data_IF_083735733838
#
_entry.id   IF_083735733838
#
_cell.length_a   1.000
_cell.length_b   1.000
_cell.length_c   1.000
_cell.angle_alpha   90.00
_cell.angle_beta   90.00
_cell.angle_gamma   90.00
#
_symmetry.space_group_name_H-M   'P 1'
#
loop_
_entity.id
_entity.type
_entity.pdbx_description
1 polymer ?
#
# COMPACT_ATOMS: atom_id res chain seq x y z
N UNK A 1 -39.08 23.07 -32.35
CA UNK A 1 -37.79 22.43 -32.48
C UNK A 1 -36.67 23.19 -32.25
N UNK A 2 -36.00 23.16 -31.01
CA UNK A 2 -34.74 24.40 -30.40
C UNK A 2 -33.58 24.19 -31.73
N UNK A 3 -33.33 25.20 -32.68
CA UNK A 3 -31.94 25.29 -33.24
C UNK A 3 -31.03 25.50 -32.38
N UNK A 4 -29.94 24.03 -32.04
CA UNK A 4 -29.04 24.06 -31.50
C UNK A 4 -27.74 24.87 -32.20
N UNK A 5 -27.61 25.61 -31.99
CA UNK A 5 -26.12 26.16 -33.03
C UNK A 5 -24.64 26.06 -31.56
N UNK A 6 -24.15 25.57 -32.36
CA UNK A 6 -22.80 25.35 -31.50
C UNK A 6 -21.79 26.08 -32.72
N UNK A 7 -20.84 26.82 -31.33
CA UNK A 7 -19.70 27.56 -31.48
C UNK A 7 -18.66 27.17 -31.44
N UNK A 8 -17.41 26.53 -32.54
CA UNK A 8 -16.70 25.86 -31.90
C UNK A 8 -15.41 27.06 -31.74
N UNK A 9 -14.74 26.75 -30.46
CA UNK A 9 -13.89 26.95 -29.66
C UNK A 9 -12.54 26.74 -29.88
N UNK A 10 -11.61 26.88 -29.97
CA UNK A 10 -9.98 26.40 -30.17
C UNK A 10 -9.20 26.55 -28.99
N UNK A 11 -8.94 25.30 -28.26
CA UNK A 11 -8.56 25.29 -26.75
C UNK A 11 -7.20 25.46 -27.43
N UNK A 12 -6.54 26.37 -26.56
CA UNK A 12 -4.69 25.74 -25.81
C UNK A 12 -4.62 24.20 -25.76
N UNK A 13 -3.99 23.53 -25.93
CA UNK A 13 -3.50 21.92 -25.18
C UNK A 13 -2.61 21.88 -24.44
N UNK A 14 -1.88 21.85 -23.66
CA UNK A 14 -1.29 22.07 -22.81
C UNK A 14 -1.26 20.01 -21.95
N UNK A 15 0.10 19.90 -22.16
CA UNK A 15 0.40 18.11 -21.84
C UNK A 15 0.50 18.53 -20.23
N UNK A 16 0.80 17.53 -19.45
CA UNK A 16 0.90 17.32 -18.12
C UNK A 16 2.29 17.02 -18.14
N UNK A 17 2.87 17.47 -17.17
CA UNK A 17 4.36 16.73 -16.95
C UNK A 17 4.94 16.41 -15.49
N UNK A 18 3.52 16.52 -14.58
CA UNK A 18 4.09 15.68 -13.50
C UNK A 18 3.70 13.53 -14.01
N UNK A 19 4.68 13.20 -12.94
CA UNK A 19 5.32 11.73 -13.17
C UNK A 19 3.17 11.24 -12.67
N UNK A 20 3.40 9.95 -13.48
CA UNK A 20 1.54 9.56 -13.04
C UNK A 20 1.55 7.93 -11.94
N UNK A 21 1.48 8.33 -11.49
CA UNK A 21 1.23 6.98 -10.47
C UNK A 21 -0.22 6.43 -10.65
N UNK A 22 -0.63 5.11 -11.14
CA UNK A 22 -1.49 4.53 -10.84
C UNK A 22 -2.17 3.54 -9.85
N UNK A 23 -2.95 3.51 -9.07
CA UNK A 23 -3.17 2.56 -7.82
C UNK A 23 -4.14 1.95 -8.16
N UNK A 24 -4.05 0.35 -8.20
CA UNK A 24 -4.89 -0.72 -7.74
C UNK A 24 -5.39 -0.57 -6.71
N UNK A 25 -6.35 -0.15 -5.84
CA UNK A 25 -6.88 -0.84 -4.70
C UNK A 25 -7.95 -2.12 -4.85
N UNK A 26 -8.28 -2.62 -3.50
CA UNK A 26 -9.19 -3.29 -3.32
C UNK A 26 -10.73 -2.77 -3.47
N UNK A 27 -11.80 -3.42 -4.25
CA UNK A 27 -13.39 -3.00 -4.27
C UNK A 27 -13.47 -2.57 -2.89
N UNK A 28 -13.24 -3.44 -1.78
CA UNK A 28 -13.63 -3.43 -0.61
C UNK A 28 -12.86 -2.76 0.44
N UNK A 29 -11.63 -1.96 -0.16
CA UNK A 29 -10.42 -0.63 1.10
C UNK A 29 -11.02 0.64 1.14
N UNK A 30 -10.84 0.51 2.38
CA UNK A 30 -11.30 2.27 2.66
C UNK A 30 -10.16 3.34 3.08
N UNK A 31 -9.04 2.61 2.48
CA UNK A 31 -8.10 3.65 3.47
C UNK A 31 -6.70 3.83 2.39
N UNK A 32 -6.48 3.48 1.10
CA UNK A 32 -5.35 3.41 1.08
C UNK A 32 -5.90 5.10 -0.15
N UNK A 33 -6.82 5.16 -0.45
CA UNK A 33 -7.02 6.32 -1.55
C UNK A 33 -6.91 7.94 -0.31
N UNK A 34 -7.08 7.50 0.66
CA UNK A 34 -7.15 8.63 1.93
C UNK A 34 -5.58 8.89 2.62
N UNK A 35 -5.03 7.91 2.57
CA UNK A 35 -3.39 7.63 3.15
C UNK A 35 -2.57 8.27 1.66
N UNK A 36 -2.79 7.98 0.20
CA UNK A 36 -2.06 8.79 -0.60
C UNK A 36 -2.28 10.05 -0.84
N UNK A 37 -3.64 11.23 -0.12
CA UNK A 37 -3.66 11.91 -0.68
C UNK A 37 -3.74 13.05 0.21
N UNK A 38 -3.56 12.15 1.85
CA UNK A 38 -2.46 12.80 2.77
C UNK A 38 -0.96 13.09 2.67
N UNK A 39 -0.43 11.51 2.10
CA UNK A 39 0.76 12.00 2.36
C UNK A 39 1.31 12.80 1.24
N UNK A 40 0.81 12.59 -0.41
CA UNK A 40 1.05 13.42 -1.44
C UNK A 40 0.57 14.90 -2.22
N UNK A 41 -0.13 15.24 -0.95
CA UNK A 41 -1.04 16.27 -1.36
C UNK A 41 -0.17 17.44 -1.32
N UNK A 42 0.93 17.43 -1.35
CA UNK A 42 2.08 18.64 -1.87
C UNK A 42 2.63 18.46 -2.98
N UNK A 43 2.77 17.19 -3.34
CA UNK A 43 3.81 16.77 -4.46
C UNK A 43 3.13 16.92 -5.61
N UNK A 44 4.09 17.13 -6.47
CA UNK A 44 3.94 17.30 -8.11
C UNK A 44 4.05 16.26 -8.88
N UNK A 45 2.79 15.51 -8.43
CA UNK A 45 2.70 13.66 -9.29
C UNK A 45 1.04 13.88 -9.22
N UNK A 46 0.91 13.02 -10.54
CA UNK A 46 -1.02 12.82 -10.29
C UNK A 46 -1.14 11.62 -10.34
N UNK A 47 -2.25 11.12 -9.46
CA UNK A 47 -2.54 9.91 -9.11
C UNK A 47 -3.92 9.42 -9.28
N UNK A 48 -3.78 8.46 -9.79
CA UNK A 48 -5.21 7.50 -10.82
C UNK A 48 -5.62 6.70 -9.73
N UNK A 49 -6.89 6.10 -9.14
CA UNK A 49 -6.57 4.89 -8.69
C UNK A 49 -7.87 3.92 -9.31
N UNK A 50 -8.10 2.61 -9.55
CA UNK A 50 -8.95 1.81 -9.98
C UNK A 50 -9.41 0.54 -8.75
N UNK A 51 -10.52 0.05 -8.73
CA UNK A 51 -10.61 -0.62 -8.25
C UNK A 51 -10.70 -2.10 -8.61
N UNK A 52 -10.08 -2.95 -8.04
CA UNK A 52 -9.93 -4.20 -8.15
C UNK A 52 -10.84 -5.47 -8.04
N UNK A 53 -11.74 -6.13 -8.25
CA UNK A 53 -12.64 -7.11 -7.59
C UNK A 53 -12.32 -7.54 -6.31
N UNK A 54 -12.51 -8.01 -5.36
CA UNK A 54 -12.27 -8.72 -4.22
C UNK A 54 -13.87 -8.87 -3.57
N UNK A 55 -13.39 -10.40 -3.35
CA UNK A 55 -14.51 -11.19 -2.19
C UNK A 55 -14.31 -11.37 -1.23
N UNK A 56 -15.03 -10.95 -0.21
CA UNK A 56 -14.56 -11.50 1.39
C UNK A 56 -15.35 -13.09 1.46
N UNK A 57 -14.65 -13.74 2.59
CA UNK A 57 -13.69 -13.60 3.56
C UNK A 57 -12.38 -13.47 2.93
N UNK A 58 -11.38 -12.90 4.10
CA UNK A 58 -9.68 -13.19 3.55
C UNK A 58 -9.46 -14.18 3.45
N UNK A 59 -9.22 -15.09 2.88
CA UNK A 59 -8.44 -16.23 2.35
C UNK A 59 -7.32 -16.55 1.56
N UNK A 60 -6.66 -17.22 1.09
CA UNK A 60 -6.11 -17.77 -0.21
C UNK A 60 -6.49 -17.78 -1.67
N UNK A 61 -7.92 -18.83 -1.45
CA UNK A 61 -8.61 -18.79 -2.67
C UNK A 61 -9.27 -17.20 -3.35
N UNK A 62 -9.62 -16.56 -2.72
CA UNK A 62 -10.33 -15.32 -2.95
C UNK A 62 -9.42 -14.27 -3.36
N UNK A 63 -8.11 -14.88 -2.53
CA UNK A 63 -6.56 -13.70 -3.12
C UNK A 63 -6.34 -14.02 -4.82
N UNK A 64 -5.90 -15.29 -4.75
CA UNK A 64 -5.78 -15.85 -6.08
C UNK A 64 -7.01 -15.76 -7.11
N UNK A 65 -8.30 -15.67 -6.95
CA UNK A 65 -9.13 -15.24 -7.83
C UNK A 65 -9.36 -13.42 -8.23
N UNK A 66 -8.83 -12.91 -7.26
CA UNK A 66 -8.15 -11.64 -7.83
C UNK A 66 -7.55 -11.16 -8.74
N UNK A 67 -6.23 -11.78 -8.75
CA UNK A 67 -4.94 -11.64 -9.95
C UNK A 67 -5.76 -12.29 -11.16
N UNK A 68 -6.78 -12.49 -11.53
CA UNK A 68 -6.70 -12.40 -13.20
C UNK A 68 -7.35 -11.28 -13.43
N UNK A 69 -7.90 -10.33 -12.76
CA UNK A 69 -8.47 -8.52 -13.12
C UNK A 69 -7.44 -7.75 -13.04
N UNK A 70 -6.22 -8.03 -12.58
CA UNK A 70 -5.18 -7.22 -12.66
C UNK A 70 -4.98 -6.47 -13.93
N UNK A 71 -4.80 -7.30 -15.53
CA UNK A 71 -4.59 -7.11 -16.57
C UNK A 71 -5.82 -5.66 -16.74
N UNK A 72 -7.01 -5.70 -17.10
CA UNK A 72 -8.15 -5.22 -17.08
C UNK A 72 -7.83 -3.93 -16.37
N UNK A 73 -7.97 -4.09 -14.89
CA UNK A 73 -8.02 -2.90 -14.47
C UNK A 73 -6.91 -1.83 -14.03
N UNK A 74 -5.85 -2.52 -14.70
CA UNK A 74 -4.80 -1.93 -15.28
C UNK A 74 -4.88 -1.22 -16.60
N UNK A 75 -5.46 -1.76 -17.40
CA UNK A 75 -5.52 -1.06 -18.43
C UNK A 75 -6.86 0.29 -18.29
N UNK A 76 -7.78 0.11 -17.55
CA UNK A 76 -8.41 1.18 -17.23
C UNK A 76 -8.17 2.36 -16.98
N UNK A 77 -6.60 2.60 -16.32
CA UNK A 77 -6.04 3.70 -15.69
C UNK A 77 -5.54 4.16 -16.61
N UNK A 78 -6.30 5.27 -17.25
CA UNK A 78 -5.82 6.08 -18.39
C UNK A 78 -5.91 5.36 -19.76
N UNK A 79 -6.66 4.89 -20.05
CA UNK A 79 -6.29 3.94 -21.40
C UNK A 79 -5.86 4.96 -22.40
N UNK A 80 -4.89 4.33 -22.57
CA UNK A 80 -3.72 4.58 -23.87
C UNK A 80 -2.37 5.61 -23.79
N UNK A 81 -2.94 5.87 -22.22
CA UNK A 81 -1.31 6.53 -21.61
C UNK A 81 -0.55 6.28 -21.19
N UNK A 82 0.52 7.07 -21.14
CA UNK A 82 1.82 6.34 -19.86
C UNK A 82 1.40 6.43 -18.41
N UNK A 83 1.81 5.61 -17.94
CA UNK A 83 1.74 5.36 -16.54
C UNK A 83 3.31 5.16 -16.36
N UNK A 84 4.06 6.03 -14.83
CA UNK A 84 4.99 6.03 -14.55
C UNK A 84 5.25 4.75 -13.72
N UNK A 85 4.70 4.83 -12.46
CA UNK A 85 4.80 3.65 -11.45
C UNK A 85 3.07 2.89 -11.24
N UNK A 86 2.70 1.48 -11.42
CA UNK A 86 1.46 1.34 -10.62
C UNK A 86 1.49 0.23 -9.27
N UNK A 87 1.13 0.99 -8.60
CA UNK A 87 1.14 0.46 -7.13
C UNK A 87 -0.32 -0.37 -6.76
N UNK A 88 -0.24 -1.33 -6.74
CA UNK A 88 -0.86 -2.69 -6.53
C UNK A 88 -1.40 -2.93 -4.62
N UNK A 89 -2.57 -2.78 -3.93
CA UNK A 89 -3.25 -2.46 -3.00
C UNK A 89 -3.39 -3.76 -2.50
N UNK A 90 -2.48 -4.99 -2.02
CA UNK A 90 -2.97 -5.74 -0.77
C UNK A 90 -1.73 -6.43 -0.51
N UNK A 91 -1.72 -6.65 0.58
CA UNK A 91 -0.44 -6.93 1.83
C UNK A 91 -0.13 -8.64 1.21
N UNK A 92 -1.46 -9.20 1.67
CA UNK A 92 -1.72 -10.52 1.83
C UNK A 92 -2.21 -11.18 0.64
N UNK A 93 -2.86 -10.34 -0.15
CA UNK A 93 -2.79 -10.29 -1.86
C UNK A 93 -1.47 -11.15 -2.67
N UNK A 94 -0.77 -10.07 -2.19
CA UNK A 94 0.78 -10.21 -2.78
C UNK A 94 1.34 -10.99 -2.46
N UNK A 95 1.15 -12.22 -1.26
CA UNK A 95 1.95 -12.90 -0.54
C UNK A 95 1.24 -13.95 -1.27
N UNK A 96 0.42 -14.09 -1.08
CA UNK A 96 -0.61 -15.30 -2.21
C UNK A 96 -0.33 -15.49 -3.62
N UNK A 97 -0.32 -14.22 -4.16
CA UNK A 97 -0.19 -14.51 -5.48
C UNK A 97 1.20 -14.47 -6.19
N UNK A 98 1.92 -13.34 -5.58
CA UNK A 98 3.59 -13.58 -6.14
C UNK A 98 3.66 -12.05 -6.34
N UNK A 99 4.47 -11.31 -6.05
CA UNK A 99 4.76 -10.49 -6.78
C UNK A 99 5.51 -10.40 -8.59
N UNK A 100 6.10 -11.10 -8.59
CA UNK A 100 6.68 -11.25 -10.27
C UNK A 100 4.95 -11.41 -11.02
N UNK A 101 4.29 -12.29 -10.33
CA UNK A 101 2.80 -12.77 -11.44
C UNK A 101 2.36 -11.25 -11.44
N UNK A 102 2.15 -10.21 -10.19
CA UNK A 102 1.45 -9.07 -10.11
C UNK A 102 1.97 -8.50 -11.56
N UNK A 103 3.45 -7.91 -11.51
CA UNK A 103 3.96 -7.10 -12.14
C UNK A 103 3.93 -7.56 -13.48
N UNK A 104 4.22 -9.46 -14.20
CA UNK A 104 3.58 -9.31 -15.13
C UNK A 104 2.10 -9.16 -15.74
N UNK A 105 1.05 -9.48 -14.96
CA UNK A 105 0.04 -9.07 -15.39
C UNK A 105 0.05 -7.42 -15.79
N UNK A 106 0.35 -6.83 -15.03
CA UNK A 106 0.38 -5.50 -14.73
C UNK A 106 1.02 -4.93 -16.14
N UNK A 107 2.28 -5.46 -16.40
CA UNK A 107 3.20 -5.62 -17.94
C UNK A 107 2.26 -5.98 -18.83
N UNK A 108 1.74 -6.49 -18.94
CA UNK A 108 0.85 -6.32 -19.90
C UNK A 108 -0.40 -5.62 -20.73
N UNK A 109 -1.04 -4.72 -19.78
CA UNK A 109 -1.26 -3.44 -20.23
C UNK A 109 -0.60 -1.99 -19.85
N UNK A 110 0.34 -2.07 -19.30
CA UNK A 110 1.39 -0.66 -19.11
C UNK A 110 3.13 -1.49 -18.81
N UNK A 111 2.99 -1.65 -20.33
CA UNK A 111 4.23 -2.62 -20.66
C UNK A 111 5.78 -1.53 -19.76
N UNK A 112 5.26 -0.17 -19.57
CA UNK A 112 6.72 0.38 -19.30
C UNK A 112 6.73 0.93 -17.78
N UNK A 113 5.45 0.24 -16.91
CA UNK A 113 5.66 0.86 -15.57
C UNK A 113 6.01 0.14 -14.87
N UNK A 114 6.85 0.75 -13.69
CA UNK A 114 7.11 0.32 -12.68
C UNK A 114 6.15 -0.09 -11.75
N UNK A 115 6.54 -1.15 -11.26
CA UNK A 115 5.48 -1.89 -10.36
C UNK A 115 5.84 -1.90 -9.07
N UNK A 116 5.14 -1.70 -7.75
CA UNK A 116 5.31 -1.71 -6.68
C UNK A 116 4.51 -2.21 -5.42
N UNK A 117 4.64 -3.05 -4.45
CA UNK A 117 3.40 -4.09 -3.61
C UNK A 117 3.66 -3.58 -2.14
N UNK A 118 2.56 -3.30 -1.36
CA UNK A 118 2.74 -3.49 -0.06
C UNK A 118 4.11 -3.94 0.95
N UNK A 119 4.03 -5.49 0.75
CA UNK A 119 5.16 -6.24 1.24
C UNK A 119 6.66 -6.25 0.29
N UNK A 120 6.55 -5.70 -0.57
CA UNK A 120 8.25 -5.66 -1.32
C UNK A 120 8.57 -4.01 -0.88
N UNK A 121 7.69 -3.39 -1.50
CA UNK A 121 8.08 -1.69 -0.26
C UNK A 121 8.36 -1.81 0.68
N UNK A 122 8.00 -3.07 1.70
CA UNK A 122 8.18 -3.09 3.37
C UNK A 122 9.43 -3.43 3.50
N UNK A 123 9.94 -4.61 2.85
CA UNK A 123 10.90 -5.17 2.79
C UNK A 123 12.19 -4.25 1.79
N UNK A 124 12.25 -3.48 1.34
CA UNK A 124 12.63 -2.21 0.77
C UNK A 124 13.21 -1.35 1.91
N UNK A 125 12.08 -0.68 2.80
CA UNK A 125 11.82 0.33 3.80
C UNK A 125 12.57 -0.56 5.12
N UNK A 126 12.51 -1.53 5.28
CA UNK A 126 13.04 -2.28 6.00
C UNK A 126 15.21 -2.54 6.06
N UNK A 127 15.37 -2.39 4.89
CA UNK A 127 16.67 -2.72 4.37
C UNK A 127 17.06 -1.04 4.81
N UNK A 128 16.30 -0.22 4.17
CA UNK A 128 16.57 0.78 4.02
C UNK A 128 17.01 1.81 5.45
N UNK A 129 16.03 1.81 6.57
CA UNK A 129 16.37 1.79 7.89
C UNK A 129 17.14 0.15 8.56
N UNK A 130 17.37 -0.20 8.16
CA UNK A 130 18.28 -1.68 8.66
C UNK A 130 17.76 -2.85 9.83
N UNK A 131 15.92 -2.52 9.28
CA UNK A 131 15.70 -2.98 10.53
C UNK A 131 16.22 -4.30 9.91
N UNK A 132 15.80 -5.48 11.24
CA UNK A 132 16.47 -7.02 11.10
C UNK A 132 15.75 -7.70 12.16
N UNK A 133 15.37 -7.44 13.10
CA UNK A 133 14.54 -7.80 14.23
C UNK A 133 13.37 -6.98 14.50
N UNK A 134 12.49 -7.81 14.16
CA UNK A 134 10.86 -6.67 14.34
C UNK A 134 9.67 -7.89 14.72
N UNK A 135 8.99 -6.81 15.48
CA UNK A 135 7.48 -7.22 15.94
C UNK A 135 6.19 -7.21 14.63
N UNK A 136 5.46 -7.97 14.58
CA UNK A 136 4.77 -7.69 13.22
C UNK A 136 3.40 -7.54 14.35
N UNK A 137 2.41 -6.73 13.52
CA UNK A 137 1.43 -6.49 13.98
C UNK A 137 0.34 -6.60 12.58
N UNK A 138 -1.06 -7.54 12.73
CA UNK A 138 -1.83 -7.81 11.57
C UNK A 138 -3.54 -8.00 11.95
N UNK A 139 -3.95 -7.39 11.07
CA UNK A 139 -5.84 -7.83 11.31
C UNK A 139 -6.11 -9.72 11.06
N UNK A 140 -5.27 -9.72 10.24
CA UNK A 140 -5.44 -10.95 9.55
C UNK A 140 -6.13 -12.17 10.29
N UNK A 141 -6.82 -12.93 9.72
CA UNK A 141 -7.08 -14.82 10.75
C UNK A 141 -6.11 -15.45 10.16
N UNK A 142 -5.81 -16.30 11.48
CA UNK A 142 -4.81 -17.65 11.72
C UNK A 142 -3.90 -18.12 10.25
N UNK A 143 -4.83 -18.42 9.39
CA UNK A 143 -4.24 -19.17 8.21
C UNK A 143 -3.48 -17.88 6.93
N UNK A 144 -4.02 -17.10 7.37
CA UNK A 144 -3.42 -15.47 6.15
C UNK A 144 -2.18 -15.24 7.09
N UNK A 145 -2.47 -15.43 8.60
CA UNK A 145 -1.28 -14.95 9.25
C UNK A 145 -0.27 -15.81 9.18
N UNK A 146 -0.11 -17.55 8.95
CA UNK A 146 0.60 -18.16 8.25
C UNK A 146 1.29 -18.36 7.60
N UNK A 147 0.85 -17.52 6.09
CA UNK A 147 1.80 -17.28 4.94
C UNK A 147 2.56 -16.12 5.06
N UNK A 148 2.01 -15.21 6.03
CA UNK A 148 2.75 -13.72 6.20
C UNK A 148 3.51 -13.97 6.97
N UNK A 149 3.60 -14.74 7.97
CA UNK A 149 4.82 -15.38 8.93
C UNK A 149 6.17 -15.88 8.16
N UNK A 150 5.78 -16.95 6.79
CA UNK A 150 6.49 -17.64 6.64
C UNK A 150 7.30 -16.96 5.54
N UNK A 151 6.26 -15.81 5.01
CA UNK A 151 7.07 -14.70 3.87
C UNK A 151 8.28 -14.12 4.45
N UNK A 152 7.77 -13.44 5.66
CA UNK A 152 8.60 -12.57 6.18
C UNK A 152 10.20 -13.41 6.71
N UNK A 153 9.70 -14.50 7.70
CA UNK A 153 10.71 -14.93 7.85
C UNK A 153 11.78 -16.03 6.74
N UNK A 154 11.30 -15.99 5.21
CA UNK A 154 12.06 -16.28 4.05
C UNK A 154 13.46 -15.24 3.90
N UNK A 155 12.55 -14.09 4.18
CA UNK A 155 13.10 -12.78 3.96
C UNK A 155 14.24 -11.99 4.53
N UNK A 156 15.52 -12.98 5.03
CA UNK A 156 16.40 -12.48 6.38
C UNK A 156 16.00 -11.80 7.30
N UNK A 157 14.80 -11.85 7.81
CA UNK A 157 13.75 -11.14 9.16
C UNK A 157 14.62 -12.17 10.58
N UNK A 158 14.29 -11.43 11.03
CA UNK A 158 13.73 -12.13 13.00
C UNK A 158 12.54 -11.75 13.39
N UNK A 159 11.43 -12.20 13.57
CA UNK A 159 10.16 -11.97 13.80
C UNK A 159 10.30 -12.39 15.33
N UNK A 160 10.16 -11.13 16.30
CA UNK A 160 10.37 -11.63 17.17
C UNK A 160 8.88 -11.82 18.30
N UNK A 161 8.13 -11.13 17.64
CA UNK A 161 6.81 -11.35 18.09
C UNK A 161 5.74 -11.10 16.93
N UNK A 162 4.51 -12.29 16.76
CA UNK A 162 3.73 -11.79 15.60
C UNK A 162 2.38 -11.50 16.33
N UNK A 163 1.49 -10.36 16.20
CA UNK A 163 0.48 -10.38 17.41
C UNK A 163 -0.55 -9.80 15.77
N UNK A 164 -2.11 -10.52 16.12
CA UNK A 164 -3.13 -10.58 15.42
C UNK A 164 -4.63 -10.08 16.00
N UNK A 165 -4.85 -9.11 15.21
CA UNK A 165 -6.92 -8.77 15.22
C UNK A 165 -7.78 -10.14 15.19
N UNK A 166 -6.88 -10.82 14.72
CA UNK A 166 -7.46 -12.45 13.88
C UNK A 166 -9.21 -11.80 13.39
N UNK A 167 -9.53 -10.66 12.38
CA UNK A 167 -10.36 -10.71 11.81
C UNK A 167 -10.64 -10.89 10.06
N UNK A 168 -11.96 -11.15 9.22
CA UNK A 168 -11.78 -11.65 8.27
C UNK A 168 -12.55 -11.02 7.32
N UNK A 169 -12.88 -9.57 7.60
CA UNK A 169 -13.53 -8.80 6.60
C UNK A 169 -12.37 -7.24 6.62
N UNK A 170 -12.24 -6.67 5.55
CA UNK A 170 -11.80 -5.84 5.00
C UNK A 170 -12.43 -4.54 5.82
N UNK A 171 -13.55 -4.35 5.95
CA UNK A 171 -14.84 -3.72 6.72
C UNK A 171 -14.79 -3.52 8.09
N UNK A 172 -13.98 -4.69 8.81
CA UNK A 172 -14.25 -4.52 10.41
C UNK A 172 -12.65 -4.41 10.23
N UNK A 173 -11.64 -4.68 9.49
CA UNK A 173 -10.27 -3.99 10.09
C UNK A 173 -10.41 -2.48 9.59
N UNK A 174 -10.89 -1.81 8.21
CA UNK A 174 -11.05 -0.15 8.25
C UNK A 174 -12.32 0.07 9.65
N UNK A 175 -12.20 -0.43 10.28
CA UNK A 175 -13.35 0.24 11.38
C UNK A 175 -12.65 -0.31 12.76
N UNK A 176 -11.23 -0.51 12.63
CA UNK A 176 -10.52 -0.77 14.00
C UNK A 176 -9.58 0.65 14.12
N UNK A 177 -10.32 1.64 15.69
CA UNK A 177 -10.08 2.56 15.86
C UNK A 177 -8.79 3.10 16.10
N UNK A 178 -8.46 4.03 16.02
CA UNK A 178 -7.04 4.52 16.24
C UNK A 178 -6.53 4.17 17.72
N UNK A 179 -7.34 4.32 19.07
CA UNK A 179 -7.44 4.22 19.88
C UNK A 179 -7.30 2.76 20.09
N UNK A 180 -7.64 1.68 19.64
CA UNK A 180 -7.74 0.22 19.21
C UNK A 180 -6.02 -0.06 18.99
N UNK A 181 -5.61 0.56 17.89
CA UNK A 181 -4.50 0.27 17.45
C UNK A 181 -3.31 0.53 18.39
N UNK A 182 -3.28 2.15 19.00
CA UNK A 182 -2.42 2.54 20.10
C UNK A 182 -2.11 1.24 21.21
N UNK A 183 -3.67 1.12 21.39
CA UNK A 183 -3.53 -0.01 23.01
C UNK A 183 -3.13 -1.01 22.71
N UNK A 184 -3.77 -1.66 21.30
CA UNK A 184 -2.55 -2.79 20.99
C UNK A 184 -1.01 -2.67 20.43
N UNK A 185 -0.62 -1.74 19.83
CA UNK A 185 0.68 -1.64 20.02
C UNK A 185 1.40 -1.62 21.24
N UNK A 186 0.88 -0.66 22.62
CA UNK A 186 1.35 -0.90 23.81
C UNK A 186 1.61 -1.96 24.59
N UNK A 187 1.06 -3.24 24.20
CA UNK A 187 0.88 -4.44 24.73
C UNK A 187 1.80 -5.93 23.73
N UNK A 188 2.61 -4.81 22.99
CA UNK A 188 3.35 -5.50 21.62
C UNK A 188 4.81 -5.42 22.57
N UNK A 189 5.99 -6.31 23.39
CA UNK A 189 6.59 -5.94 23.60
C UNK A 189 8.10 -5.21 22.59
N UNK A 190 8.56 -4.24 22.89
CA UNK A 190 9.41 -3.42 21.88
C UNK A 190 10.26 -3.51 22.26
N UNK A 191 10.74 -3.70 23.29
CA UNK A 191 12.52 -3.27 24.01
C UNK A 191 13.95 -4.08 23.44
N UNK A 192 13.54 -5.07 22.41
CA UNK A 192 14.22 -5.78 21.77
C UNK A 192 13.93 -5.66 20.38
N UNK A 193 13.28 -5.08 19.99
CA UNK A 193 13.00 -4.88 18.03
C UNK A 193 13.63 -3.78 17.73
N UNK A 194 14.02 -3.83 16.21
CA UNK A 194 14.46 -3.03 15.73
C UNK A 194 13.17 -2.04 14.79
N UNK A 195 12.27 -2.34 15.11
CA UNK A 195 11.05 -2.02 14.62
C UNK A 195 9.86 -2.74 15.00
N UNK A 196 8.68 -2.20 14.44
CA UNK A 196 7.15 -2.85 14.36
C UNK A 196 7.16 -2.90 12.95
N UNK A 197 6.23 -3.97 12.48
CA UNK A 197 5.77 -3.93 11.15
C UNK A 197 4.31 -4.16 11.21
N UNK A 198 3.51 -3.16 10.77
CA UNK A 198 1.99 -3.17 10.74
C UNK A 198 1.34 -3.37 9.56
N UNK A 199 1.24 -4.79 9.26
CA UNK A 199 0.59 -5.39 7.79
C UNK A 199 -0.66 -5.11 7.69
N UNK A 200 -1.02 -4.27 7.15
CA UNK A 200 -2.62 -4.43 6.15
C UNK A 200 -2.57 -2.91 5.24
N UNK A 201 -3.34 -3.06 4.17
CA UNK A 201 -3.42 -1.75 3.75
C UNK A 201 -4.81 -1.31 4.16
N UNK A 202 -5.75 -1.55 4.76
CA UNK A 202 -6.67 -1.28 5.57
C UNK A 202 -6.69 -0.76 6.86
N UNK A 203 -5.63 -0.89 7.31
CA UNK A 203 -5.28 -0.30 8.96
C UNK A 203 -4.67 1.10 8.63
N UNK A 204 -5.58 1.54 9.96
CA UNK A 204 -5.66 3.22 9.48
C UNK A 204 -4.30 3.89 10.35
N UNK A 205 -3.44 2.83 10.27
CA UNK A 205 -1.94 3.76 11.08
C UNK A 205 -1.28 4.69 10.45
N UNK A 206 -1.30 5.30 9.30
CA UNK A 206 -0.66 6.26 9.33
C UNK A 206 -1.29 7.58 9.67
N UNK A 207 -2.34 7.42 9.98
CA UNK A 207 -2.54 9.11 11.05
C UNK A 207 -2.28 9.28 12.36
N UNK A 208 -1.29 7.97 12.84
CA UNK A 208 -0.63 7.88 14.25
C UNK A 208 0.91 7.38 14.12
N UNK A 209 1.39 7.27 12.84
CA UNK A 209 2.95 6.79 12.83
C UNK A 209 3.66 7.49 13.70
N UNK A 210 3.81 9.14 13.22
CA UNK A 210 4.52 9.67 14.29
C UNK A 210 4.46 9.91 15.91
N UNK A 211 2.98 9.83 16.14
CA UNK A 211 2.78 9.35 17.61
C UNK A 211 3.11 8.46 18.32
N UNK A 212 3.58 7.10 17.64
CA UNK A 212 3.53 5.89 17.56
C UNK A 212 5.07 5.59 18.25
N UNK A 213 5.84 6.11 16.95
CA UNK A 213 7.23 6.04 16.92
C UNK A 213 7.89 6.68 18.04
N UNK A 214 7.26 8.41 18.16
CA UNK A 214 7.82 8.74 19.67
C UNK A 214 7.45 8.27 20.70
N UNK A 215 6.35 8.04 20.89
CA UNK A 215 5.72 7.33 22.35
C UNK A 215 6.59 6.03 22.61
N UNK A 216 7.02 5.25 21.68
CA UNK A 216 7.54 3.82 21.63
C UNK A 216 8.70 3.93 21.48
N UNK A 217 9.24 4.92 21.49
CA UNK A 217 11.14 4.63 21.03
C UNK A 217 11.19 3.88 19.96
N UNK A 218 10.74 3.47 18.81
CA UNK A 218 10.40 2.41 17.72
C UNK A 218 10.48 2.94 16.44
N UNK A 219 10.79 2.53 15.62
CA UNK A 219 10.78 2.63 14.63
C UNK A 219 9.26 1.98 13.62
N UNK A 220 8.13 2.90 13.21
CA UNK A 220 7.05 2.09 12.57
C UNK A 220 7.05 2.03 10.86
N UNK A 221 6.94 0.74 10.56
CA UNK A 221 6.70 0.80 9.20
C UNK A 221 5.64 0.01 9.14
N UNK A 222 4.61 0.55 7.89
CA UNK A 222 2.74 -0.03 7.58
C UNK A 222 3.07 -0.06 5.89
N UNK A 223 2.20 -0.94 5.86
CA UNK A 223 1.81 -1.48 4.43
C UNK A 223 1.49 -0.41 3.48
N UNK A 224 0.87 0.72 3.83
CA UNK A 224 0.84 2.08 2.68
C UNK A 224 1.64 3.10 2.89
N UNK A 225 2.17 3.19 3.96
CA UNK A 225 3.56 4.62 4.56
C UNK A 225 4.43 3.74 3.28
N UNK A 226 4.84 2.54 3.22
CA UNK A 226 5.99 1.78 2.86
C UNK A 226 6.03 1.88 1.27
N UNK A 227 4.54 1.49 0.67
CA UNK A 227 4.20 1.46 -0.69
C UNK A 227 4.01 2.98 -1.02
N UNK A 228 4.00 3.78 -0.36
CA UNK A 228 3.57 5.22 -1.21
C UNK A 228 5.35 5.76 -1.18
N UNK A 229 6.12 5.68 -0.32
CA UNK A 229 7.37 5.59 -0.34
C UNK A 229 8.27 5.04 -1.38
N UNK A 230 7.43 4.47 -1.71
CA UNK A 230 8.52 2.95 -2.80
C UNK A 230 7.86 4.04 -4.10
N UNK A 231 6.92 3.91 -3.98
CA UNK A 231 6.25 5.08 -5.38
C UNK A 231 7.08 6.31 -5.79
N UNK A 232 7.76 6.91 -4.65
CA UNK A 232 8.41 8.27 -4.88
C UNK A 232 10.07 7.91 -5.26
N UNK A 233 10.05 6.61 -4.22
CA UNK A 233 11.65 5.51 -4.92
C UNK A 233 11.79 5.81 -5.95
N UNK A 234 10.45 4.98 -7.11
CA UNK A 234 10.74 5.16 -8.02
C UNK A 234 10.57 5.61 -9.33
N UNK A 235 10.11 7.02 -8.66
CA UNK A 235 9.93 8.30 -9.38
C UNK A 235 11.11 8.90 -9.29
N UNK A 236 12.48 8.84 -8.59
CA UNK A 236 13.16 9.24 -8.28
C UNK A 236 12.96 10.62 -7.51
N UNK A 237 12.17 10.73 -6.86
CA UNK A 237 11.61 11.53 -5.98
C UNK A 237 12.01 11.41 -4.41
N UNK A 238 13.11 11.77 -4.27
CA UNK A 238 13.97 12.00 -2.83
C UNK A 238 12.87 13.15 -2.09
N UNK A 239 12.14 12.94 -1.44
CA UNK A 239 11.37 14.23 -0.46
C UNK A 239 10.98 13.72 0.65
N UNK A 240 11.46 14.35 1.81
CA UNK A 240 11.46 14.33 3.26
C UNK A 240 9.48 14.94 3.26
N UNK A 241 9.01 14.02 3.99
CA UNK A 241 7.55 13.87 4.40
C UNK A 241 7.44 13.92 6.26
N UNK A 242 7.51 15.18 6.90
CA UNK A 242 7.68 14.59 7.96
C UNK A 242 5.70 14.81 7.97
N UNK A 243 5.87 14.04 9.24
CA UNK A 243 4.20 13.49 10.05
C UNK A 243 3.77 12.22 10.15
N UNK A 244 4.99 11.32 9.08
CA UNK A 244 4.71 9.94 8.21
C UNK A 244 5.53 9.01 8.59
N UNK A 245 6.61 9.41 9.76
CA UNK A 245 7.17 8.15 10.69
C UNK A 245 9.04 8.20 9.77
N UNK A 246 9.70 7.74 10.71
CA UNK A 246 11.50 7.91 10.34
C UNK A 246 11.36 7.92 8.58
N UNK A 247 10.70 6.31 8.12
CA UNK A 247 11.38 6.24 6.56
C UNK A 247 11.01 7.53 6.04
N UNK A 248 10.04 8.66 6.13
CA UNK A 248 9.94 9.38 4.96
C UNK A 248 11.10 10.65 5.41
N UNK A 249 11.45 10.76 6.58
CA UNK A 249 12.75 11.76 6.96
C UNK A 249 14.11 11.33 6.86
N UNK A 250 14.37 9.87 6.59
CA UNK A 250 15.59 9.05 6.35
C UNK A 250 16.75 9.85 5.10
#
# INVERSE_FOLDING_TARGET
MNNFKQNDLKPIIQNTTNPRVGVITLSTDFTIEQDFRKICHSLPIDIFFNRIPFINPLNHENYLKMAEHIPEVSQQILPGEKIDVIAYGCTSGTIAIGEEHISSQVQRSKPEAKVTTPITASLKAFKKLNLKNIAVLTPYPKDVNVTVFEYLSKSNLTIDSFNSFNLNYDSEIAQVSLESLKESIAKINLDNVDGLFVSCTALKIVDILDEVEKKFNTTVISSNQAKIWDCLQLLDMIVKIPGYGKLFIS
#
